data_IF_225147571212
#
_entry.id   IF_225147571212
#
_cell.length_a   1.000
_cell.length_b   1.000
_cell.length_c   1.000
_cell.angle_alpha   90.00
_cell.angle_beta   90.00
_cell.angle_gamma   90.00
#
_symmetry.space_group_name_H-M   'P 1'
#
loop_
_entity.id
_entity.type
_entity.pdbx_description
1 polymer ?
#
# COMPACT_ATOMS: atom_id res chain seq x y z
N UNK A 1 -14.39 -2.56 16.41
CA UNK A 1 -14.26 -2.29 15.32
C UNK A 1 -15.64 -1.48 14.86
N UNK A 2 -15.24 0.11 14.16
CA UNK A 2 -16.62 0.75 13.72
C UNK A 2 -17.43 -0.08 12.87
N UNK A 3 -18.63 -0.37 12.94
CA UNK A 3 -19.59 -0.78 11.96
C UNK A 3 -20.06 -0.06 11.12
N UNK A 4 -19.57 0.31 9.76
CA UNK A 4 -19.76 0.77 8.47
C UNK A 4 -21.37 0.35 8.33
N UNK A 5 -22.32 1.35 8.66
CA UNK A 5 -23.94 1.06 7.28
C UNK A 5 -23.54 1.88 5.75
N UNK A 6 -25.01 1.14 5.33
CA UNK A 6 -24.92 1.40 4.29
C UNK A 6 -24.59 2.84 3.12
N UNK A 7 -24.91 3.86 4.16
CA UNK A 7 -24.68 5.23 3.98
C UNK A 7 -23.58 5.30 4.10
N UNK A 8 -22.22 5.13 4.79
CA UNK A 8 -20.80 4.80 4.86
C UNK A 8 -19.98 4.08 4.00
N UNK A 9 -21.17 3.11 3.48
CA UNK A 9 -19.97 2.29 2.22
C UNK A 9 -20.34 2.87 0.92
N UNK A 10 -21.42 3.68 0.70
CA UNK A 10 -21.92 4.28 -0.26
C UNK A 10 -21.31 5.83 -0.62
N UNK A 11 -20.64 6.38 0.54
CA UNK A 11 -19.83 7.45 0.67
C UNK A 11 -18.74 6.87 0.19
N UNK A 12 -17.83 5.75 0.88
CA UNK A 12 -16.62 5.08 0.53
C UNK A 12 -16.50 5.16 -0.84
N UNK A 13 -17.72 4.07 -1.86
CA UNK A 13 -17.87 3.75 -2.97
C UNK A 13 -17.46 5.14 -4.13
N UNK A 14 -18.31 5.89 -3.45
CA UNK A 14 -17.85 7.78 -4.71
C UNK A 14 -16.91 8.26 -4.39
N UNK A 15 -16.10 8.09 -3.09
CA UNK A 15 -14.57 8.34 -3.02
C UNK A 15 -13.86 7.79 -3.72
N UNK A 16 -13.49 6.43 -3.58
CA UNK A 16 -12.87 5.99 -4.32
C UNK A 16 -13.24 5.66 -6.08
N UNK A 17 -14.56 5.64 -6.37
CA UNK A 17 -14.58 6.57 -8.23
C UNK A 17 -14.32 7.57 -8.30
N UNK A 18 -14.11 8.74 -7.13
CA UNK A 18 -13.64 10.01 -7.42
C UNK A 18 -13.19 11.08 -6.16
N UNK A 19 -12.08 10.74 -5.87
CA UNK A 19 -11.66 11.53 -4.69
C UNK A 19 -11.79 13.14 -4.34
N UNK A 20 -12.15 13.39 -5.71
CA UNK A 20 -12.37 15.09 -5.73
C UNK A 20 -13.86 15.40 -5.78
N UNK A 21 -14.79 14.36 -5.71
CA UNK A 21 -15.68 14.27 -5.86
C UNK A 21 -16.82 15.62 -4.79
N UNK A 22 -17.97 16.44 -5.49
CA UNK A 22 -18.10 17.37 -4.20
C UNK A 22 -19.18 16.90 -2.78
N UNK A 23 -19.08 16.76 -1.61
CA UNK A 23 -20.00 16.32 -0.79
C UNK A 23 -21.45 16.58 -0.67
N UNK A 24 -22.05 18.19 -1.89
CA UNK A 24 -22.70 18.10 -2.54
C UNK A 24 -23.73 17.43 -3.17
N UNK A 25 -23.08 16.21 -4.33
CA UNK A 25 -22.95 15.75 -5.24
C UNK A 25 -23.20 14.46 -4.65
N UNK A 26 -22.21 14.02 -3.51
CA UNK A 26 -22.57 12.70 -2.81
C UNK A 26 -23.71 12.50 -2.39
N UNK A 27 -24.17 13.90 -1.27
CA UNK A 27 -25.36 14.04 -0.13
C UNK A 27 -26.88 14.02 -1.59
N UNK A 28 -26.59 14.50 -2.28
CA UNK A 28 -27.92 14.10 -3.21
C UNK A 28 -28.04 12.86 -3.91
N UNK A 29 -26.90 12.28 -4.33
CA UNK A 29 -27.10 11.20 -4.45
C UNK A 29 -27.71 9.74 -3.61
N UNK A 30 -27.29 10.49 -2.50
CA UNK A 30 -27.57 9.39 -1.49
C UNK A 30 -28.57 10.15 -0.16
N UNK A 31 -29.84 11.02 -1.46
CA UNK A 31 -30.76 11.82 -0.41
C UNK A 31 -30.61 11.87 0.86
N UNK A 32 -29.23 12.40 1.25
CA UNK A 32 -28.83 13.08 2.73
C UNK A 32 -28.24 14.74 2.50
N UNK A 33 -28.14 15.17 3.83
CA UNK A 33 -27.87 16.59 3.71
C UNK A 33 -26.79 16.58 3.44
N UNK A 34 -25.79 17.77 2.84
CA UNK A 34 -23.93 17.84 2.78
C UNK A 34 -23.35 17.74 4.45
N UNK A 35 -24.14 18.49 5.46
CA UNK A 35 -23.68 18.18 6.76
C UNK A 35 -23.39 16.86 7.04
N UNK A 36 -24.62 15.82 6.70
CA UNK A 36 -24.51 14.62 7.05
C UNK A 36 -23.37 13.97 6.68
N UNK A 37 -23.17 13.98 5.57
CA UNK A 37 -21.82 13.11 3.97
C UNK A 37 -20.79 13.86 5.13
N UNK A 38 -20.59 15.45 5.45
CA UNK A 38 -19.35 15.78 5.91
C UNK A 38 -18.56 15.46 7.24
N UNK A 39 -19.47 14.75 8.45
CA UNK A 39 -19.86 14.19 9.43
C UNK A 39 -19.18 13.03 9.24
N UNK A 40 -20.16 12.21 8.72
CA UNK A 40 -19.81 10.94 8.22
C UNK A 40 -18.79 10.48 7.91
N UNK A 41 -17.87 11.31 7.08
CA UNK A 41 -16.18 10.86 6.30
C UNK A 41 -15.49 11.87 7.43
N UNK A 42 -15.50 12.90 7.91
CA UNK A 42 -14.43 13.10 9.15
C UNK A 42 -14.74 11.75 10.12
N UNK A 43 -15.81 11.31 10.68
CA UNK A 43 -15.87 10.20 11.52
C UNK A 43 -15.24 9.07 11.28
N UNK A 44 -14.76 8.67 10.02
CA UNK A 44 -14.43 7.63 8.48
C UNK A 44 -12.92 7.90 8.80
N UNK A 45 -12.49 9.27 8.45
CA UNK A 45 -11.08 9.57 8.76
C UNK A 45 -10.55 9.56 10.24
N UNK A 46 -11.27 10.18 11.23
CA UNK A 46 -10.88 9.72 12.14
C UNK A 46 -10.90 8.32 13.21
N UNK A 47 -11.24 7.53 12.64
CA UNK A 47 -11.28 6.18 12.96
C UNK A 47 -10.39 5.07 12.11
N UNK A 48 -9.74 5.73 11.12
CA UNK A 48 -8.64 5.54 10.31
C UNK A 48 -8.91 4.24 9.40
N UNK A 49 -10.59 4.48 8.78
CA UNK A 49 -11.17 3.82 7.77
C UNK A 49 -10.36 4.00 6.79
N UNK A 50 -10.71 4.71 6.38
CA UNK A 50 -9.37 5.55 5.09
C UNK A 50 -8.70 6.62 4.90
N UNK A 51 -7.87 7.22 4.15
CA UNK A 51 -7.50 8.38 3.81
C UNK A 51 -7.05 8.78 2.52
N UNK A 52 -7.03 10.26 2.43
CA UNK A 52 -6.91 11.00 1.17
C UNK A 52 -5.44 10.83 0.66
N UNK A 53 -5.08 9.86 -0.55
CA UNK A 53 -3.67 9.97 -1.03
C UNK A 53 -3.64 10.43 -2.31
N UNK A 54 -2.34 10.65 -2.61
CA UNK A 54 -2.03 11.00 -3.86
C UNK A 54 -1.31 9.71 -4.38
N UNK A 55 -1.96 8.93 -5.65
CA UNK A 55 -1.46 7.98 -6.11
C UNK A 55 -0.47 8.40 -7.39
N UNK A 56 0.41 8.44 -7.65
CA UNK A 56 1.14 8.97 -8.65
C UNK A 56 1.84 7.56 -9.18
N UNK A 57 1.84 7.02 -10.91
CA UNK A 57 2.14 6.44 -11.75
C UNK A 57 3.53 6.41 -11.54
N UNK A 58 4.39 5.31 -11.02
CA UNK A 58 5.77 5.21 -10.63
C UNK A 58 6.91 5.70 -11.82
N UNK A 59 6.18 5.23 -12.90
CA UNK A 59 7.18 4.68 -14.35
C UNK A 59 7.06 6.69 -14.61
N UNK A 60 6.27 7.40 -14.25
CA UNK A 60 6.26 9.04 -14.56
C UNK A 60 6.94 9.59 -14.05
N UNK A 61 7.07 8.88 -12.33
CA UNK A 61 8.13 9.95 -11.39
C UNK A 61 9.49 9.21 -11.85
N UNK A 62 9.64 8.12 -12.36
CA UNK A 62 10.98 8.23 -12.68
C UNK A 62 11.70 7.15 -11.50
N UNK A 63 10.72 5.88 -11.23
CA UNK A 63 10.93 4.51 -10.69
C UNK A 63 10.52 3.26 -11.85
N UNK A 64 11.59 3.23 -12.49
CA UNK A 64 11.57 2.09 -13.77
C UNK A 64 11.08 0.87 -13.56
N UNK A 65 11.97 0.47 -11.83
CA UNK A 65 11.88 -0.95 -11.40
C UNK A 65 11.50 -1.06 -10.50
N UNK A 66 10.09 -2.00 -10.80
CA UNK A 66 9.01 -2.66 -9.74
C UNK A 66 9.78 -4.32 -9.10
N UNK A 67 10.03 -4.20 -7.84
CA UNK A 67 9.82 -5.72 -7.68
C UNK A 67 9.19 -6.13 -6.20
N UNK A 68 8.45 -7.26 -6.58
CA UNK A 68 8.82 -8.24 -5.58
C UNK A 68 9.60 -9.18 -5.04
N UNK A 69 9.78 -8.92 -3.67
CA UNK A 69 10.67 -9.70 -3.10
C UNK A 69 10.32 -10.36 -1.99
N UNK A 70 10.34 -11.97 -2.32
CA UNK A 70 10.06 -13.17 -1.01
C UNK A 70 11.22 -12.73 -0.09
N UNK A 71 11.37 -12.92 1.44
CA UNK A 71 11.98 -12.92 1.92
C UNK A 71 11.69 -13.81 3.14
N UNK A 72 12.72 -15.09 3.51
CA UNK A 72 13.09 -15.67 4.33
C UNK A 72 13.56 -15.27 5.69
N UNK A 73 13.20 -15.47 6.80
CA UNK A 73 14.26 -15.21 7.94
C UNK A 73 14.05 -16.07 8.63
N UNK A 74 15.40 -15.87 9.91
CA UNK A 74 15.45 -16.79 10.42
C UNK A 74 14.37 -16.90 11.97
N UNK A 75 14.31 -18.24 12.45
CA UNK A 75 13.15 -18.40 13.05
C UNK A 75 13.01 -17.30 14.40
N UNK A 76 12.31 -16.66 14.92
CA UNK A 76 11.72 -15.92 15.73
C UNK A 76 12.59 -14.38 15.26
N UNK A 77 12.75 -14.08 14.13
CA UNK A 77 13.21 -12.64 13.15
C UNK A 77 12.65 -11.68 12.48
N UNK A 78 11.17 -12.52 12.21
CA UNK A 78 10.49 -12.17 11.18
C UNK A 78 9.86 -10.92 11.77
N UNK A 79 9.52 -10.42 12.73
CA UNK A 79 8.89 -8.91 13.13
C UNK A 79 10.32 -8.49 13.04
N UNK A 80 11.54 -8.56 13.63
CA UNK A 80 12.93 -7.57 13.70
C UNK A 80 12.95 -7.05 12.36
N UNK A 81 12.89 -7.81 10.83
CA UNK A 81 13.20 -8.24 9.84
C UNK A 81 12.45 -7.25 8.99
N UNK A 82 11.15 -7.65 9.63
CA UNK A 82 9.81 -6.63 8.85
C UNK A 82 10.24 -5.55 9.70
N UNK A 83 10.22 -4.68 10.46
CA UNK A 83 10.58 -3.33 10.99
C UNK A 83 11.52 -2.74 10.46
N UNK A 84 12.90 -3.12 10.07
CA UNK A 84 13.80 -2.41 9.17
C UNK A 84 13.52 -2.10 8.08
N UNK A 85 13.05 -3.27 7.47
CA UNK A 85 12.10 -3.35 5.96
C UNK A 85 11.11 -2.52 6.18
N UNK A 86 10.78 -1.83 6.58
CA UNK A 86 10.06 -0.08 6.96
C UNK A 86 10.33 0.98 6.38
N UNK A 87 12.16 0.93 6.92
CA UNK A 87 12.84 2.06 7.05
C UNK A 87 13.05 2.61 5.54
N UNK A 88 13.19 1.38 4.91
CA UNK A 88 13.67 1.63 3.65
C UNK A 88 12.97 2.61 2.46
N UNK A 89 13.24 3.51 2.13
CA UNK A 89 12.20 4.54 1.08
C UNK A 89 12.27 3.49 -0.50
N UNK A 90 12.34 2.74 -0.73
CA UNK A 90 12.44 2.02 -1.75
C UNK A 90 11.21 1.25 -1.71
N UNK A 91 10.98 0.59 -0.40
CA UNK A 91 9.90 -0.38 0.40
C UNK A 91 8.92 0.66 0.25
N UNK A 92 7.64 0.00 -0.20
CA UNK A 92 6.20 0.63 -0.42
C UNK A 92 5.43 -0.24 0.21
N UNK A 93 5.47 -1.66 0.34
CA UNK A 93 4.93 -2.23 1.19
C UNK A 93 5.58 -3.83 1.95
N UNK A 94 4.97 -3.68 3.03
CA UNK A 94 5.81 -4.94 3.67
C UNK A 94 4.69 -5.71 4.28
N UNK A 95 4.73 -7.05 3.96
CA UNK A 95 3.83 -8.20 4.60
C UNK A 95 4.04 -9.43 5.14
N UNK A 96 3.66 -9.69 6.11
CA UNK A 96 4.33 -11.02 6.40
C UNK A 96 2.55 -12.35 6.18
N UNK A 97 3.54 -13.27 5.66
CA UNK A 97 2.65 -14.40 4.78
C UNK A 97 2.84 -15.75 5.22
N UNK A 98 1.38 -16.74 4.90
CA UNK A 98 1.76 -18.08 5.06
C UNK A 98 1.96 -18.54 3.53
N UNK A 99 3.59 -19.34 3.95
CA UNK A 99 3.75 -19.65 2.31
C UNK A 99 5.30 -19.98 1.87
N UNK A 100 5.61 -19.96 1.07
CA UNK A 100 7.00 -20.06 0.54
C UNK A 100 8.08 -19.04 1.49
N UNK A 101 7.62 -17.94 1.26
CA UNK A 101 8.33 -16.61 2.31
C UNK A 101 7.64 -15.99 3.42
N UNK A 102 8.79 -15.91 4.39
CA UNK A 102 7.84 -15.50 5.67
C UNK A 102 7.43 -14.26 5.32
N UNK A 103 7.92 -12.90 4.58
CA UNK A 103 7.50 -11.76 4.21
C UNK A 103 7.70 -11.95 2.95
N UNK A 104 7.06 -10.92 2.39
CA UNK A 104 7.21 -10.19 1.29
C UNK A 104 6.66 -8.60 1.28
N UNK A 105 8.05 -8.22 0.31
CA UNK A 105 7.84 -6.98 0.17
C UNK A 105 8.07 -6.07 -1.61
N UNK A 106 7.41 -5.42 -1.78
CA UNK A 106 7.12 -4.11 -2.85
C UNK A 106 8.00 -2.82 -2.88
N UNK A 107 8.71 -3.05 -3.85
CA UNK A 107 9.96 -2.13 -3.96
C UNK A 107 9.94 -1.40 -5.35
N UNK A 108 10.21 -0.39 -4.82
CA UNK A 108 10.75 0.82 -6.31
C UNK A 108 11.75 1.28 -6.60
N UNK A 109 12.32 1.35 -7.72
CA UNK A 109 13.62 1.89 -7.93
C UNK A 109 13.68 2.56 -9.32
N UNK A 110 14.89 3.66 -9.47
CA UNK A 110 15.03 4.10 -10.60
C UNK A 110 15.61 3.13 -11.56
N UNK A 111 16.37 2.57 -11.38
CA UNK A 111 17.14 1.70 -12.43
C UNK A 111 17.41 -0.09 -11.78
N UNK A 112 17.72 -1.04 -12.56
CA UNK A 112 18.64 -2.18 -12.04
C UNK A 112 19.21 -2.48 -11.33
N UNK A 113 20.42 -1.58 -11.70
CA UNK A 113 21.65 -0.98 -10.83
C UNK A 113 21.15 -0.71 -9.39
N UNK A 114 20.01 -0.25 -9.00
CA UNK A 114 19.43 0.29 -7.70
C UNK A 114 18.84 -0.65 -7.26
N UNK A 115 18.58 -1.26 -7.75
CA UNK A 115 18.03 -3.02 -7.47
C UNK A 115 19.06 -4.06 -6.87
N UNK A 116 19.76 -3.49 -7.68
CA UNK A 116 21.04 -4.75 -7.72
C UNK A 116 21.62 -4.51 -6.37
N UNK A 117 21.96 -3.09 -5.72
CA UNK A 117 22.79 -2.71 -4.55
C UNK A 117 21.98 -2.77 -3.67
N UNK A 118 20.51 -2.58 -3.66
CA UNK A 118 19.59 -2.86 -2.28
C UNK A 118 19.58 -4.12 -2.25
N UNK A 119 19.62 -5.55 -2.86
CA UNK A 119 19.82 -6.46 -2.60
C UNK A 119 20.81 -7.11 -2.01
N UNK A 120 22.28 -6.58 -2.58
CA UNK A 120 23.57 -6.78 -2.07
C UNK A 120 24.30 -5.95 -0.86
N UNK A 121 23.84 -4.58 -0.73
CA UNK A 121 24.27 -3.92 -0.09
C UNK A 121 22.94 -3.99 1.44
N UNK A 122 21.99 -3.49 1.22
CA UNK A 122 21.20 -3.00 2.08
C UNK A 122 20.59 -4.41 3.10
N UNK A 123 19.87 -4.98 2.06
CA UNK A 123 19.22 -6.42 2.61
C UNK A 123 20.18 -7.79 2.76
N UNK A 124 21.56 -7.82 2.24
CA UNK A 124 22.64 -8.73 2.84
C UNK A 124 22.81 -7.98 4.27
N UNK A 125 22.84 -6.74 4.61
CA UNK A 125 23.06 -6.14 5.84
C UNK A 125 22.62 -6.35 7.13
N UNK A 126 20.78 -6.99 6.56
CA UNK A 126 20.00 -7.17 7.47
C UNK A 126 20.16 -8.35 8.07
N UNK A 127 20.52 -7.99 9.65
CA UNK A 127 20.05 -9.59 10.74
C UNK A 127 19.23 -10.40 10.43
N UNK A 128 19.02 -12.24 10.08
CA UNK A 128 18.13 -12.77 10.55
C UNK A 128 17.22 -13.00 9.22
N UNK A 129 17.90 -12.63 8.23
CA UNK A 129 17.71 -12.88 6.54
C UNK A 129 18.07 -14.58 6.08
N UNK A 130 17.57 -15.09 5.88
CA UNK A 130 18.37 -16.17 5.07
C UNK A 130 18.40 -16.62 3.64
N UNK A 131 17.33 -16.01 3.03
CA UNK A 131 17.47 -15.92 1.54
C UNK A 131 16.29 -14.82 1.27
N UNK A 132 16.39 -15.25 -0.29
CA UNK A 132 15.50 -13.82 -1.11
C UNK A 132 15.31 -14.20 -2.16
N UNK A 133 13.84 -13.87 -2.62
CA UNK A 133 13.18 -14.51 -3.98
C UNK A 133 13.05 -13.10 -4.62
N UNK A 134 13.73 -12.63 -5.46
CA UNK A 134 13.09 -11.49 -6.59
C UNK A 134 12.38 -11.96 -7.93
N UNK A 135 11.40 -10.89 -7.70
CA UNK A 135 10.44 -11.38 -9.08
C UNK A 135 10.73 -9.36 -9.45
N UNK A 136 10.97 -9.08 -10.42
CA UNK A 136 11.16 -8.44 -11.46
C UNK A 136 9.46 -8.15 -12.34
N UNK A 137 8.90 -6.89 -12.17
CA UNK A 137 6.99 -6.92 -12.59
C UNK A 137 7.61 -6.43 -14.29
N UNK A 138 7.66 -7.58 -15.40
CA UNK A 138 7.94 -6.60 -16.56
C UNK A 138 6.71 -6.19 -17.04
N UNK A 139 5.08 -6.27 -16.79
CA UNK A 139 4.07 -5.76 -17.15
C UNK A 139 3.25 -5.39 -16.21
N UNK A 140 2.63 -4.04 -15.56
CA UNK A 140 1.42 -4.32 -14.92
C UNK A 140 0.00 -4.41 -15.57
N UNK A 141 -0.88 -5.31 -15.51
CA UNK A 141 -2.28 -5.18 -16.49
C UNK A 141 -3.05 -4.52 -15.78
N UNK A 142 -3.51 -4.64 -14.22
CA UNK A 142 -4.53 -3.67 -13.66
C UNK A 142 -3.48 -3.19 -11.87
N UNK A 143 -3.72 -1.98 -11.92
CA UNK A 143 -3.75 -1.05 -10.91
C UNK A 143 -4.64 -0.12 -10.03
N UNK A 144 -5.23 -0.96 -9.44
CA UNK A 144 -6.74 -0.89 -8.82
C UNK A 144 -6.77 -0.80 -7.34
N UNK A 145 -7.35 0.52 -6.25
CA UNK A 145 -7.43 0.95 -5.31
C UNK A 145 -9.06 1.01 -4.68
N UNK A 146 -9.90 0.77 -5.69
CA UNK A 146 -11.33 0.34 -5.21
C UNK A 146 -11.71 -0.96 -5.36
N UNK A 147 -12.56 -1.37 -4.08
CA UNK A 147 -12.67 -2.99 -3.44
C UNK A 147 -14.45 -2.72 -4.21
#
# INVERSE_FOLDING_TARGET
>A
MPTLDDTDRAILHALQQNAKESYSTIAQSLEVSEGTIRFRIRKMLNAGIFDFIVHTDPKKIGLDVQAIIGINTRLGQQQHVALQLQTFEAVRFVGAFSGNHDLMIQAYFSTNDDLVSFINVDLAALEGILDVDVNVELMQYKDSFSY
#
